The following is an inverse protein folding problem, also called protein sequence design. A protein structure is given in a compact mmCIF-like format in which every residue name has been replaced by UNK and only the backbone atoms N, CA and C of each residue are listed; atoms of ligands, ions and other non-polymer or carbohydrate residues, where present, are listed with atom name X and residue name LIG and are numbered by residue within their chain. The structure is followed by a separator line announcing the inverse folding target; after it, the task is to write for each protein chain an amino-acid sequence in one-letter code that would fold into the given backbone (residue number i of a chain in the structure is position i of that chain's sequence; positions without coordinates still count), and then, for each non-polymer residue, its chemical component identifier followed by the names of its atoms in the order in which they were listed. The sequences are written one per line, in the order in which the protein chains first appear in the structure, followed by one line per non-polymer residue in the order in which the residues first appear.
data_IF_646316013785
#
_entry.id   IF_646316013785
#
_cell.length_a   1.000
_cell.length_b   1.000
_cell.length_c   1.000
_cell.angle_alpha   90.00
_cell.angle_beta   90.00
_cell.angle_gamma   90.00
#
_symmetry.space_group_name_H-M   'P 1'
#
loop_
_entity.id
_entity.type
_entity.pdbx_description
1 polymer ?
#
# COMPACT_ATOMS: atom_id res chain seq x y z
N UNK A 1 10.32 1.97 -19.52
CA UNK A 1 11.65 3.63 -20.21
C UNK A 1 12.59 2.67 -19.43
N UNK A 2 14.20 2.46 -20.45
CA UNK A 2 15.36 2.66 -20.21
C UNK A 2 15.80 3.90 -19.31
N UNK A 3 16.33 3.24 -18.56
CA UNK A 3 17.29 4.89 -17.62
C UNK A 3 16.42 4.91 -16.59
N UNK A 4 14.73 4.71 -16.36
CA UNK A 4 13.65 5.06 -15.30
C UNK A 4 14.10 3.96 -14.27
N UNK A 5 14.11 2.65 -14.73
CA UNK A 5 14.10 1.46 -13.89
C UNK A 5 15.19 1.66 -12.95
N UNK A 6 16.18 1.68 -13.75
CA UNK A 6 17.97 1.66 -12.79
C UNK A 6 17.96 2.74 -12.63
N UNK A 7 17.24 4.08 -11.98
CA UNK A 7 17.11 5.06 -11.20
C UNK A 7 16.52 4.60 -9.94
N UNK A 8 15.12 4.03 -10.13
CA UNK A 8 14.46 3.25 -9.11
C UNK A 8 15.25 2.57 -8.46
N UNK A 9 16.09 1.65 -9.36
CA UNK A 9 16.78 0.43 -8.81
C UNK A 9 18.02 1.07 -7.56
N UNK A 10 18.45 1.60 -8.33
CA UNK A 10 19.45 2.21 -7.03
C UNK A 10 18.97 2.60 -5.92
N UNK A 11 17.78 3.89 -5.78
CA UNK A 11 17.21 3.94 -4.81
C UNK A 11 16.60 3.15 -4.28
N UNK A 12 17.22 1.84 -3.93
CA UNK A 12 17.09 -0.10 -3.40
C UNK A 12 15.49 -0.37 -3.45
N UNK A 13 14.80 0.21 -4.55
CA UNK A 13 13.04 -0.31 -4.68
C UNK A 13 13.51 -1.71 -5.72
N UNK A 14 13.16 -2.99 -5.26
CA UNK A 14 12.78 -3.57 -5.81
C UNK A 14 11.70 -4.64 -6.37
N UNK A 15 11.80 -5.54 -7.36
CA UNK A 15 10.42 -5.87 -7.73
C UNK A 15 9.53 -6.74 -6.53
N UNK A 16 8.40 -6.47 -6.36
CA UNK A 16 7.60 -7.38 -4.99
C UNK A 16 7.31 -8.64 -5.54
N UNK A 17 8.42 -9.33 -6.49
CA UNK A 17 8.13 -11.29 -6.68
C UNK A 17 8.76 -12.23 -5.04
N UNK A 18 7.89 -12.82 -5.48
CA UNK A 18 8.39 -14.09 -4.76
C UNK A 18 9.91 -14.67 -4.58
N UNK A 19 10.39 -14.10 -5.54
CA UNK A 19 12.22 -14.75 -5.54
C UNK A 19 12.72 -13.46 -4.81
N UNK A 20 12.36 -12.63 -5.09
CA UNK A 20 13.17 -11.07 -4.46
C UNK A 20 12.85 -10.95 -2.66
N UNK A 21 11.63 -11.19 -2.73
CA UNK A 21 11.20 -11.28 -1.08
C UNK A 21 11.97 -12.18 -0.42
N UNK A 22 12.18 -13.89 -0.84
CA UNK A 22 12.65 -14.85 -0.28
C UNK A 22 14.44 -14.59 -0.58
N UNK A 23 14.74 -13.93 -1.40
CA UNK A 23 16.13 -13.42 -1.21
C UNK A 23 16.72 -12.20 -0.32
N UNK A 24 15.54 -11.50 -0.17
CA UNK A 24 15.68 -10.86 1.04
C UNK A 24 15.62 -10.60 2.26
N UNK A 25 14.61 -11.65 3.15
CA UNK A 25 14.15 -12.11 4.23
C UNK A 25 15.04 -13.20 4.52
N UNK A 26 15.99 -14.14 3.27
CA UNK A 26 16.60 -15.51 4.06
C UNK A 26 18.14 -14.70 3.97
N UNK A 27 18.27 -13.65 3.96
CA UNK A 27 19.93 -13.22 4.49
C UNK A 27 19.86 -13.60 6.11
N UNK A 28 21.23 -14.17 6.12
CA UNK A 28 21.82 -14.11 7.69
C UNK A 28 21.91 -13.01 8.82
N UNK A 29 21.89 -11.55 7.87
CA UNK A 29 22.72 -10.30 8.30
C UNK A 29 20.82 -10.24 9.29
N UNK A 30 21.35 -9.36 10.32
CA UNK A 30 20.44 -9.13 11.61
C UNK A 30 19.69 -7.52 11.27
N UNK A 31 18.83 -6.93 10.78
CA UNK A 31 18.56 -5.57 11.31
C UNK A 31 17.78 -5.38 9.94
N UNK A 32 17.43 -6.41 9.10
CA UNK A 32 17.04 -6.01 7.70
C UNK A 32 15.58 -5.76 8.02
N UNK A 33 14.96 -4.91 7.17
CA UNK A 33 13.62 -4.11 7.16
C UNK A 33 13.07 -4.37 5.87
N UNK A 34 12.23 -4.47 4.94
CA UNK A 34 11.54 -4.69 3.66
C UNK A 34 9.99 -4.00 4.23
N UNK A 35 10.35 -2.88 3.19
CA UNK A 35 8.36 -2.27 3.14
C UNK A 35 8.32 -2.77 1.91
N UNK A 36 6.59 -3.49 2.17
CA UNK A 36 5.77 -3.62 0.83
C UNK A 36 4.54 -2.83 1.17
N UNK A 37 4.26 -2.32 -0.35
CA UNK A 37 2.80 -2.31 -0.69
C UNK A 37 1.99 -2.94 -0.95
N UNK A 38 1.50 -3.19 -0.62
CA UNK A 38 -0.01 -4.43 -0.38
C UNK A 38 -0.85 -4.55 -1.63
N UNK A 39 -1.64 -3.41 -1.28
CA UNK A 39 -2.53 -2.98 -1.93
C UNK A 39 -2.15 -2.91 -3.53
N UNK A 40 -1.66 -2.19 -3.83
CA UNK A 40 -1.19 -1.66 -5.72
C UNK A 40 -1.44 -0.80 -6.30
N UNK A 41 -1.30 -1.03 -7.44
CA UNK A 41 -1.55 0.19 -8.46
C UNK A 41 -3.34 0.20 -8.65
N UNK A 42 -4.01 -0.85 -8.09
CA UNK A 42 -5.48 -0.46 -7.87
C UNK A 42 -6.32 0.37 -6.91
N UNK A 43 -5.41 0.33 -5.42
CA UNK A 43 -5.69 0.53 -4.40
C UNK A 43 -5.74 2.43 -4.97
N UNK A 44 -4.61 2.88 -5.43
CA UNK A 44 -5.02 4.13 -6.33
C UNK A 44 -6.02 4.55 -6.74
N UNK A 45 -6.61 3.59 -7.59
CA UNK A 45 -8.05 3.88 -7.77
C UNK A 45 -9.08 3.92 -6.97
N UNK A 46 -8.73 3.57 -6.03
CA UNK A 46 -9.84 3.25 -4.57
C UNK A 46 -10.30 4.29 -3.41
N UNK A 47 -9.41 5.83 -3.95
CA UNK A 47 -9.20 7.09 -2.97
C UNK A 47 -10.04 7.35 -3.69
N UNK A 48 -11.16 8.13 -2.14
CA UNK A 48 -11.90 8.88 -2.13
C UNK A 48 -11.16 9.82 -0.84
N UNK A 49 -12.12 11.05 -0.71
CA UNK A 49 -12.11 11.53 0.44
C UNK A 49 -12.78 11.35 1.45
N UNK A 50 -13.96 10.43 1.26
CA UNK A 50 -14.55 10.23 2.33
C UNK A 50 -14.39 8.84 2.97
N UNK A 51 -13.71 7.84 2.38
CA UNK A 51 -12.98 6.53 2.46
C UNK A 51 -12.28 6.29 2.16
N UNK A 52 -11.05 5.14 2.92
CA UNK A 52 -9.96 4.59 2.23
C UNK A 52 -9.81 3.19 2.22
N UNK A 53 -9.97 2.81 1.03
CA UNK A 53 -10.62 1.14 0.99
C UNK A 53 -9.34 0.55 0.46
N UNK A 54 -8.64 -0.18 1.47
CA UNK A 54 -7.23 -0.73 0.93
C UNK A 54 -7.51 -2.47 1.16
N UNK A 55 -7.00 -3.25 -0.30
CA UNK A 55 -7.03 -4.30 -1.07
C UNK A 55 -6.32 -5.45 -0.54
N UNK A 56 -6.45 -5.58 0.76
CA UNK A 56 -6.22 -6.11 1.93
C UNK A 56 -6.34 -7.75 1.57
N UNK A 57 -7.83 -8.19 1.96
CA UNK A 57 -8.06 -9.45 2.59
C UNK A 57 -7.81 -10.79 1.47
N UNK A 58 -7.31 -10.02 0.11
CA UNK A 58 -7.13 -11.72 -0.41
C UNK A 58 -5.41 -11.03 -1.21
N UNK A 59 -5.31 -11.05 0.02
CA UNK A 59 -3.31 -9.97 -0.31
C UNK A 59 -2.64 -11.36 0.89
N UNK A 60 -2.92 -12.30 0.84
CA UNK A 60 -1.78 -13.45 1.66
C UNK A 60 -0.72 -13.58 1.96
N UNK A 61 -0.16 -13.39 0.29
CA UNK A 61 1.54 -13.77 0.13
C UNK A 61 2.97 -13.33 0.80
N UNK A 62 2.64 -12.09 1.60
CA UNK A 62 3.11 -11.28 2.50
C UNK A 62 3.69 -12.20 3.84
N UNK A 63 2.47 -12.27 4.19
CA UNK A 63 1.76 -13.12 5.31
C UNK A 63 2.57 -14.99 5.15
N UNK A 64 2.34 -15.63 3.89
CA UNK A 64 3.01 -16.97 3.60
C UNK A 64 4.95 -16.35 3.57
N UNK A 65 5.12 -15.34 3.36
CA UNK A 65 6.87 -15.14 3.52
C UNK A 65 7.05 -14.55 5.01
N UNK A 66 6.25 -14.08 5.65
CA UNK A 66 6.30 -13.74 6.88
C UNK A 66 6.44 -14.73 8.04
N UNK A 67 5.76 -15.89 7.49
CA UNK A 67 5.67 -17.00 8.33
C UNK A 67 6.67 -18.07 7.54
N UNK A 68 7.45 -18.17 6.81
CA UNK A 68 8.06 -18.99 6.00
C UNK A 68 9.58 -18.58 6.43
N UNK A 69 9.61 -17.23 7.07
CA UNK A 69 11.32 -16.82 7.24
C UNK A 69 11.51 -16.11 8.65
N UNK A 70 10.00 -16.42 9.41
CA UNK A 70 9.64 -16.24 10.88
C UNK A 70 10.04 -14.29 10.66
N UNK A 71 9.94 -13.58 9.92
CA UNK A 71 9.81 -12.56 10.34
C UNK A 71 8.72 -11.51 10.23
N UNK A 72 8.74 -10.69 11.80
CA UNK A 72 7.80 -9.77 12.22
C UNK A 72 7.38 -8.78 11.35
N UNK A 73 5.62 -9.13 11.47
CA UNK A 73 5.17 -8.20 10.22
C UNK A 73 4.64 -6.80 11.70
N UNK A 74 4.80 -5.45 10.81
CA UNK A 74 4.88 -3.89 11.17
C UNK A 74 3.84 -3.36 10.40
N UNK A 75 2.69 -3.46 11.05
CA UNK A 75 1.42 -2.58 10.65
C UNK A 75 1.78 -1.04 10.14
N UNK A 76 1.59 -0.78 8.76
CA UNK A 76 2.64 0.77 8.86
C UNK A 76 1.09 1.81 8.07
N UNK A 77 1.27 2.36 8.17
CA UNK A 77 -0.54 3.11 7.67
C UNK A 77 0.14 4.75 7.38
N UNK A 78 0.18 5.40 5.99
CA UNK A 78 0.60 6.68 6.31
C UNK A 78 -0.88 7.23 5.69
N UNK A 79 -1.23 8.77 6.33
CA UNK A 79 -1.80 9.89 6.82
C UNK A 79 -1.44 10.65 5.73
N UNK A 80 -2.55 11.63 5.02
CA UNK A 80 -2.29 12.65 4.14
C UNK A 80 -2.16 12.18 2.73
N UNK A 81 -1.93 10.96 2.18
CA UNK A 81 -1.38 10.39 0.80
C UNK A 81 -2.71 10.55 0.20
N UNK A 82 -4.00 10.77 0.43
CA UNK A 82 -4.97 10.71 -0.38
C UNK A 82 -5.13 12.32 -0.69
N UNK A 83 -4.96 13.40 0.26
CA UNK A 83 -5.01 14.65 -0.39
C UNK A 83 -3.60 15.42 -1.77
N UNK A 84 -2.50 14.21 -1.70
CA UNK A 84 -1.48 14.62 -2.76
C UNK A 84 -1.82 14.88 -4.21
N UNK A 85 -2.72 14.36 -4.23
CA UNK A 85 -3.77 14.39 -6.27
C UNK A 85 -4.60 14.31 -5.13
N UNK A 86 -5.60 15.50 -6.06
CA UNK A 86 -7.00 15.45 -6.53
C UNK A 86 -7.85 14.64 -7.66
N UNK A 87 -8.63 14.13 -7.50
CA UNK A 87 -9.36 13.23 -8.44
C UNK A 87 -9.59 14.26 -9.70
N UNK A 88 -9.30 14.49 -11.24
CA UNK A 88 -9.98 15.52 -12.03
C UNK A 88 -11.45 15.24 -12.26
N UNK A 89 -11.86 14.18 -12.25
CA UNK A 89 -13.43 14.00 -12.21
C UNK A 89 -13.84 12.88 -10.91
N UNK A 90 -15.02 13.03 -11.12
CA UNK A 90 -15.89 12.51 -10.22
C UNK A 90 -15.91 10.58 -10.79
N UNK A 91 -15.04 9.75 -9.95
CA UNK A 91 -14.62 8.46 -10.22
C UNK A 91 -15.37 7.35 -9.42
N UNK A 92 -16.79 7.43 -9.34
CA UNK A 92 -17.68 6.51 -8.80
C UNK A 92 -17.63 5.01 -9.09
N UNK A 93 -17.61 4.17 -8.59
CA UNK A 93 -17.44 2.57 -8.77
C UNK A 93 -18.75 2.46 -9.84
N UNK A 94 -17.83 1.88 -10.96
CA UNK A 94 -18.98 1.33 -11.89
C UNK A 94 -19.30 2.33 -13.13
N UNK A 95 -19.00 3.71 -13.19
CA UNK A 95 -18.93 4.69 -14.11
C UNK A 95 -17.57 3.90 -15.33
N UNK A 96 -18.07 4.94 -16.38
CA UNK A 96 -17.27 4.40 -18.01
C UNK A 96 -16.22 4.58 -17.33
N UNK A 97 -15.58 5.58 -17.40
CA UNK A 97 -14.17 5.77 -16.92
C UNK A 97 -13.37 4.72 -16.16
N UNK A 98 -14.24 4.89 -14.91
CA UNK A 98 -13.42 3.65 -13.87
C UNK A 98 -13.45 2.20 -14.11
N UNK A 99 -14.48 1.89 -15.82
CA UNK A 99 -14.33 0.54 -15.90
C UNK A 99 -12.91 0.66 -16.93
N UNK A 100 -12.95 1.52 -17.70
CA UNK A 100 -11.80 1.35 -18.38
C UNK A 100 -10.38 1.92 -17.81
N UNK A 101 -10.31 2.55 -16.35
CA UNK A 101 -8.91 2.59 -15.67
C UNK A 101 -8.79 1.40 -15.16
N UNK A 102 -9.90 0.44 -14.72
CA UNK A 102 -9.45 -0.95 -13.98
C UNK A 102 -8.98 -1.32 -15.39
N UNK A 103 -9.00 -1.50 -17.07
CA UNK A 103 -9.06 -2.54 -18.12
C UNK A 103 -7.87 -2.04 -18.00
N UNK A 104 -7.29 -0.78 -18.05
CA UNK A 104 -5.70 -0.20 -18.05
C UNK A 104 -5.44 -0.61 -17.30
N UNK A 105 -5.34 -0.96 -16.23
CA UNK A 105 -4.56 -1.05 -15.02
C UNK A 105 -3.88 -2.80 -14.93
N UNK A 106 -5.40 -3.69 -15.38
CA UNK A 106 -5.26 -4.99 -15.37
C UNK A 106 -4.13 -5.69 -16.50
N UNK A 107 -4.37 -4.79 -17.68
CA UNK A 107 -3.50 -5.22 -19.00
C UNK A 107 -2.27 -4.83 -18.46
N UNK A 108 -1.83 -3.24 -18.16
CA UNK A 108 -0.67 -2.74 -18.12
C UNK A 108 0.32 -2.66 -17.03
N UNK A 109 -0.68 -2.91 -15.68
CA UNK A 109 -0.50 -2.95 -14.23
C UNK A 109 0.13 -1.33 -13.63
N UNK A 110 -0.63 -0.40 -14.52
CA UNK A 110 0.36 0.54 -14.51
C UNK A 110 -1.00 1.74 -13.69
N UNK A 111 -1.57 2.42 -13.20
CA UNK A 111 -2.65 3.14 -12.57
C UNK A 111 -2.21 4.25 -13.30
N UNK A 112 -3.38 4.29 -14.60
CA UNK A 112 -3.67 6.11 -14.92
C UNK A 112 -4.33 6.72 -14.24
N UNK A 113 -4.09 6.76 -13.71
CA UNK A 113 -5.42 8.19 -13.21
C UNK A 113 -5.44 9.19 -13.32
N UNK A 114 -6.40 10.07 -13.63
CA UNK A 114 -6.70 11.35 -14.29
C UNK A 114 -6.45 12.34 -12.95
N UNK A 115 -5.08 12.34 -12.11
CA UNK A 115 -5.28 13.23 -11.39
C UNK A 115 -4.52 14.69 -11.16
N UNK A 116 -5.54 15.14 -10.72
CA UNK A 116 -4.79 16.74 -10.44
C UNK A 116 -4.06 16.85 -9.78
N UNK A 117 -2.99 17.44 -9.56
CA UNK A 117 -1.82 17.80 -8.91
C UNK A 117 -1.64 19.65 -9.25
N UNK A 118 -0.45 20.41 -9.06
CA UNK A 118 0.12 21.85 -9.19
C UNK A 118 1.28 21.27 -9.95
N UNK A 119 0.94 22.49 -10.75
CA UNK A 119 1.83 22.63 -11.61
C UNK A 119 3.41 23.36 -11.03
N UNK A 120 4.23 23.84 -11.78
CA UNK A 120 5.69 24.58 -11.16
C UNK A 120 5.68 25.81 -10.49
N UNK A 121 4.72 26.55 -11.17
CA UNK A 121 4.37 27.93 -10.80
C UNK A 121 3.21 28.70 -10.47
N UNK A 122 1.85 27.19 -10.84
CA UNK A 122 0.69 27.76 -10.11
C UNK A 122 0.39 26.54 -9.75
N UNK A 123 -0.54 26.37 -8.44
CA UNK A 123 -1.43 25.52 -7.99
C UNK A 123 -2.58 25.03 -8.64
N UNK A 124 -3.18 25.62 -9.59
CA UNK A 124 -4.42 25.20 -10.22
C UNK A 124 -4.79 23.73 -10.65
N UNK A 125 -3.59 23.56 -11.89
CA UNK A 125 -3.46 22.08 -12.09
C UNK A 125 -1.82 21.71 -12.65
N UNK A 126 -1.66 20.58 -12.53
CA UNK A 126 -0.46 20.14 -12.93
C UNK A 126 -0.17 18.50 -12.50
N UNK A 127 1.09 18.03 -13.01
CA UNK A 127 1.81 16.95 -12.56
C UNK A 127 2.54 16.41 -11.28
N UNK A 128 2.74 17.32 -9.80
CA UNK A 128 3.27 17.70 -9.17
C UNK A 128 1.84 17.36 -8.12
N UNK A 129 2.81 16.91 -7.18
CA UNK A 129 1.69 16.29 -5.78
C UNK A 129 1.44 18.02 -5.38
N UNK A 130 0.40 17.93 -5.08
CA UNK A 130 -0.13 18.94 -3.79
C UNK A 130 0.69 19.21 -2.79
N UNK A 131 1.12 20.57 -2.04
CA UNK A 131 1.65 20.34 -0.75
C UNK A 131 0.94 20.25 0.70
N UNK A 132 0.93 18.53 0.82
CA UNK A 132 0.03 18.17 2.14
C UNK A 132 0.86 17.55 3.01
N UNK A 133 0.79 17.46 4.22
CA UNK A 133 1.67 17.20 5.04
C UNK A 133 1.08 15.75 4.91
N UNK A 134 2.24 14.63 5.26
CA UNK A 134 2.30 12.95 4.94
C UNK A 134 2.78 12.50 6.71
N UNK A 135 1.99 11.56 7.03
CA UNK A 135 2.28 11.44 8.79
C UNK A 135 2.44 9.53 8.34
N UNK A 136 3.36 9.07 8.48
CA UNK A 136 3.51 7.95 8.16
C UNK A 136 3.59 7.07 10.06
N UNK A 137 2.76 6.29 10.14
CA UNK A 137 3.06 5.68 11.81
C UNK A 137 3.23 4.29 11.71
N UNK A 138 3.90 4.30 12.31
CA UNK A 138 4.78 2.55 12.39
C UNK A 138 3.93 1.79 13.54
N UNK A 139 3.25 0.80 13.35
CA UNK A 139 3.06 -0.20 14.64
C UNK A 139 3.67 -1.15 15.04
N UNK A 140 3.37 -1.38 16.28
CA UNK A 140 4.20 -2.26 17.13
C UNK A 140 4.41 -3.86 15.97
N UNK A 141 5.49 -4.30 16.25
CA UNK A 141 5.79 -5.59 15.57
C UNK A 141 5.47 -6.74 16.47
N UNK A 142 4.62 -7.51 15.43
CA UNK A 142 3.63 -8.83 15.60
C UNK A 142 5.24 -9.86 15.06
N UNK A 143 5.40 -10.90 16.34
CA UNK A 143 6.28 -11.82 16.25
C UNK A 143 5.82 -12.88 15.54
N UNK A 144 6.61 -13.27 14.86
CA UNK A 144 5.79 -14.80 14.25
C UNK A 144 7.19 -15.44 14.19
N UNK A 145 6.70 -17.03 14.24
CA UNK A 145 7.74 -18.29 14.76
C UNK A 145 7.58 -18.59 12.96
N UNK A 146 9.06 -19.06 12.89
CA UNK A 146 9.30 -19.60 11.58
C UNK A 146 8.77 -20.86 11.30
N UNK A 147 7.48 -21.33 10.29
CA UNK A 147 7.43 -22.07 9.93
C UNK A 147 7.80 -22.53 8.17
N UNK A 148 8.69 -23.55 7.63
CA UNK A 148 8.93 -23.65 6.94
C UNK A 148 8.01 -23.90 5.51
N UNK A 149 6.62 -24.44 5.90
CA UNK A 149 5.31 -24.98 5.10
C UNK A 149 4.50 -24.74 6.16
N UNK A 150 4.06 -23.32 6.06
CA UNK A 150 2.67 -22.62 6.71
C UNK A 150 1.38 -23.75 6.10
N UNK A 151 0.61 -23.95 6.84
CA UNK A 151 -1.18 -23.99 6.44
C UNK A 151 -1.48 -22.78 6.26
N UNK A 152 -2.73 -23.22 5.44
CA UNK A 152 -3.55 -22.09 5.07
C UNK A 152 -4.64 -21.33 6.65
N UNK A 153 -4.67 -22.51 7.40
CA UNK A 153 -5.17 -21.77 8.61
C UNK A 153 -4.48 -20.98 8.82
N UNK A 154 -2.67 -21.36 9.27
CA UNK A 154 -1.65 -20.25 9.78
C UNK A 154 -1.60 -19.21 9.26
N UNK A 155 -1.74 -19.49 8.41
CA UNK A 155 -1.76 -17.79 7.26
C UNK A 155 -3.30 -16.79 7.54
N UNK A 156 -4.20 -17.69 7.39
CA UNK A 156 -5.23 -16.85 7.95
C UNK A 156 -5.54 -16.28 9.43
N UNK A 157 -4.93 -17.22 10.71
CA UNK A 157 -4.67 -16.41 11.76
C UNK A 157 -3.67 -15.22 11.69
N UNK A 158 -2.42 -15.32 10.92
CA UNK A 158 -1.93 -14.36 11.35
C UNK A 158 -2.00 -13.24 10.17
N UNK A 159 -2.83 -13.47 9.56
CA UNK A 159 -3.72 -12.61 8.45
C UNK A 159 -4.51 -11.55 9.16
N UNK A 160 -5.65 -12.57 10.07
CA UNK A 160 -6.35 -11.83 10.62
C UNK A 160 -5.81 -11.01 12.30
N UNK A 161 -4.55 -11.35 12.55
CA UNK A 161 -4.14 -10.35 13.45
C UNK A 161 -3.40 -9.22 13.47
N UNK A 162 -3.11 -9.19 11.86
CA UNK A 162 -2.32 -8.37 11.26
C UNK A 162 -3.52 -6.84 11.00
N UNK A 163 -4.42 -7.21 10.20
CA UNK A 163 -5.87 -6.63 9.83
C UNK A 163 -6.18 -5.78 11.26
N UNK A 164 -6.55 -6.64 12.42
CA UNK A 164 -6.78 -5.98 13.80
C UNK A 164 -5.65 -5.25 13.89
N UNK A 165 -4.54 -5.45 14.13
CA UNK A 165 -3.32 -4.34 14.40
C UNK A 165 -3.22 -3.69 13.59
N UNK A 166 -3.70 -3.40 12.40
CA UNK A 166 -3.60 -2.37 11.31
C UNK A 166 -5.07 -1.45 11.84
N UNK A 167 -6.23 -2.30 11.82
CA UNK A 167 -7.40 -1.25 12.06
C UNK A 167 -7.05 -0.82 13.38
N UNK A 168 -6.42 -1.01 14.74
CA UNK A 168 -6.72 -0.82 15.95
C UNK A 168 -5.14 0.78 15.65
N UNK A 169 -4.35 0.47 14.69
CA UNK A 169 -3.25 1.66 14.49
C UNK A 169 -3.73 2.73 13.90
N UNK A 170 -4.89 2.40 12.72
CA UNK A 170 -5.89 3.38 12.37
C UNK A 170 -6.47 4.48 13.11
N UNK A 171 -7.68 3.68 13.83
CA UNK A 171 -8.42 4.04 14.85
C UNK A 171 -7.70 4.91 15.51
N UNK A 172 -6.67 4.81 16.24
CA UNK A 172 -6.09 5.38 17.44
C UNK A 172 -5.00 6.81 16.86
N UNK A 173 -5.04 6.82 15.23
CA UNK A 173 -4.12 8.26 14.73
C UNK A 173 -5.07 8.62 13.93
N UNK A 174 -6.13 8.45 13.50
CA UNK A 174 -7.07 8.84 11.90
C UNK A 174 -7.76 10.38 13.08
N UNK A 175 -7.80 10.36 14.53
CA UNK A 175 -8.13 11.70 14.62
C UNK A 175 -7.08 12.39 14.90
N UNK A 176 -5.89 12.02 14.75
CA UNK A 176 -4.61 13.26 15.35
C UNK A 176 -4.06 13.34 14.16
N UNK A 177 -3.77 12.77 12.76
CA UNK A 177 -3.60 12.86 11.72
C UNK A 177 -4.06 12.47 10.32
N UNK A 178 -5.47 12.12 10.54
CA UNK A 178 -6.23 12.11 9.63
C UNK A 178 -7.08 13.07 9.28
N UNK A 179 -8.69 12.36 8.98
CA UNK A 179 -10.08 12.88 8.88
C UNK A 179 -10.98 12.06 9.62
N UNK A 180 -11.28 12.63 11.05
CA UNK A 180 -12.06 11.40 11.72
C UNK A 180 -13.55 11.01 11.02
N UNK A 181 -14.00 11.96 9.90
CA UNK A 181 -15.23 11.55 8.97
C UNK A 181 -14.57 10.18 7.81
N UNK A 182 -13.61 10.20 7.64
CA UNK A 182 -13.14 8.98 6.70
C UNK A 182 -12.61 7.28 7.66
N UNK A 183 -13.85 6.68 7.02
CA UNK A 183 -13.12 5.44 7.21
C UNK A 183 -12.54 4.35 6.28
N UNK A 184 -12.02 3.80 7.56
CA UNK A 184 -10.90 2.50 6.47
C UNK A 184 -11.75 1.48 6.68
N UNK A 185 -11.39 0.84 4.95
CA UNK A 185 -12.34 -0.31 4.73
C UNK A 185 -11.31 -1.35 3.76
N UNK A 186 -11.72 -2.39 4.49
CA UNK A 186 -10.95 -3.67 3.83
C UNK A 186 -11.43 -4.20 2.76
N UNK A 187 -10.64 -3.90 1.56
CA UNK A 187 -11.40 -5.23 0.08
C UNK A 187 -11.40 -6.67 -0.18
#
# INVERSE_FOLDING_TARGET
MPGFREIISLSGICAATSKSMDYLLSTPQKGRAVILVVGGAREVLCQDHDHIDLIILKRKGFIKKALKHGSALVPTFSFGEAFIYGNMFPNPRGSLIRRLQEYIVDKTRWPFPFFLGRGIFQYSFGMLPQRHPITVVIGEPIPVKKVTDPTSQQIDELHGKYLIALRDLYDKYNPIYGDPKVQLNYL
#
